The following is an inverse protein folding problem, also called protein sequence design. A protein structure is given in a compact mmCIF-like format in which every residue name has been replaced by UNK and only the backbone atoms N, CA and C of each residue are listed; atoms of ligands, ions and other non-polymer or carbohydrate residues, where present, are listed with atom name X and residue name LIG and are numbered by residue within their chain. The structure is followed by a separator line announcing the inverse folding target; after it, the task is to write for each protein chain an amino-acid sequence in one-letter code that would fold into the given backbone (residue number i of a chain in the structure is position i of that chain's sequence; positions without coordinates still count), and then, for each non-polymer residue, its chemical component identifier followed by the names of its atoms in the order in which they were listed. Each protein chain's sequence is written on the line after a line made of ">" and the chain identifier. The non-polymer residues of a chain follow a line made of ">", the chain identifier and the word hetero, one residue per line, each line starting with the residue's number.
data_IF_921145065098
#
_entry.id   IF_921145065098
#
_cell.length_a   1.000
_cell.length_b   1.000
_cell.length_c   1.000
_cell.angle_alpha   90.00
_cell.angle_beta   90.00
_cell.angle_gamma   90.00
#
_symmetry.space_group_name_H-M   'P 1'
#
loop_
_entity.id
_entity.type
_entity.pdbx_description
1 polymer ?
#
# COMPACT_ATOMS: atom_id res chain seq x y z
N UNK A 1 -6.68 62.68 -32.19
CA UNK A 1 -6.85 61.32 -31.03
C UNK A 1 -6.35 60.35 -31.21
N UNK A 2 -4.76 59.51 -30.69
CA UNK A 2 -4.14 58.72 -31.56
C UNK A 2 -3.36 58.02 -30.23
N UNK A 3 -3.86 56.69 -29.46
CA UNK A 3 -3.67 56.58 -28.06
C UNK A 3 -2.65 55.62 -28.86
N UNK A 4 -1.34 55.39 -27.76
CA UNK A 4 -0.29 54.89 -28.15
C UNK A 4 0.11 53.65 -28.37
N UNK A 5 0.69 52.76 -29.41
CA UNK A 5 1.12 51.46 -29.52
C UNK A 5 2.38 50.66 -28.49
N UNK A 6 2.46 51.63 -27.66
CA UNK A 6 3.24 51.23 -26.29
C UNK A 6 3.13 50.34 -25.39
N UNK A 7 1.35 50.43 -25.02
CA UNK A 7 1.06 49.68 -24.52
C UNK A 7 0.40 48.26 -24.15
N UNK A 8 0.32 48.02 -26.06
CA UNK A 8 -0.44 46.87 -25.98
C UNK A 8 0.54 45.88 -26.21
N UNK A 9 2.11 46.15 -26.67
CA UNK A 9 3.09 45.00 -26.59
C UNK A 9 3.64 44.80 -25.07
N UNK A 10 3.21 45.91 -23.80
CA UNK A 10 3.78 45.41 -23.01
C UNK A 10 2.52 44.24 -22.11
N UNK A 11 1.39 44.63 -22.72
CA UNK A 11 -0.17 43.64 -22.30
C UNK A 11 0.05 41.66 -22.38
N UNK A 12 0.76 41.94 -23.87
CA UNK A 12 0.95 40.52 -24.74
C UNK A 12 1.82 39.95 -24.21
N UNK A 13 3.01 40.29 -23.70
CA UNK A 13 4.03 40.13 -22.72
C UNK A 13 3.51 39.46 -21.39
N UNK A 14 2.98 40.18 -20.86
CA UNK A 14 1.85 40.27 -19.28
C UNK A 14 1.33 38.97 -19.39
N UNK A 15 0.42 38.92 -20.69
CA UNK A 15 -0.93 37.83 -20.71
C UNK A 15 -0.07 36.60 -21.21
N UNK A 16 1.62 36.28 -22.15
CA UNK A 16 1.78 34.82 -22.63
C UNK A 16 2.91 34.70 -20.89
N UNK A 17 3.40 35.50 -20.12
CA UNK A 17 4.04 35.26 -19.21
C UNK A 17 3.29 34.48 -17.78
N UNK A 18 1.64 35.01 -17.85
CA UNK A 18 0.49 34.23 -16.72
C UNK A 18 -0.20 32.95 -17.61
N UNK A 19 0.18 33.14 -18.33
CA UNK A 19 -0.08 31.50 -19.05
C UNK A 19 1.12 30.41 -19.27
N UNK A 20 1.94 30.73 -18.54
CA UNK A 20 3.46 29.53 -18.68
C UNK A 20 3.31 29.72 -16.96
N UNK A 21 2.22 29.66 -16.01
CA UNK A 21 2.30 29.27 -14.48
C UNK A 21 1.56 27.77 -14.37
N UNK A 22 2.15 26.87 -15.09
CA UNK A 22 1.71 25.42 -14.36
C UNK A 22 2.89 25.41 -13.52
N UNK A 23 2.07 25.62 -12.34
CA UNK A 23 2.83 25.39 -10.72
C UNK A 23 3.07 23.91 -10.99
N UNK A 24 4.82 23.79 -10.62
CA UNK A 24 5.49 22.58 -10.97
C UNK A 24 5.30 21.48 -9.12
N UNK A 25 3.48 21.65 -8.93
CA UNK A 25 3.97 20.36 -8.07
C UNK A 25 4.35 19.40 -8.24
N UNK A 26 5.83 19.71 -7.09
CA UNK A 26 6.78 18.42 -7.03
C UNK A 26 6.14 17.40 -6.36
N UNK A 27 5.90 16.16 -6.09
CA UNK A 27 5.94 15.09 -5.04
C UNK A 27 7.22 15.44 -4.26
N UNK A 28 7.57 15.66 -2.72
CA UNK A 28 8.35 14.86 -2.49
C UNK A 28 8.83 13.97 -1.80
N UNK A 29 9.88 13.20 -2.67
CA UNK A 29 10.28 11.55 -1.87
C UNK A 29 11.54 11.79 -1.29
N UNK A 30 11.82 11.57 -0.23
CA UNK A 30 12.51 11.39 1.18
C UNK A 30 13.03 9.86 1.21
N UNK A 31 14.50 9.83 0.79
CA UNK A 31 15.30 8.34 0.88
C UNK A 31 15.88 8.18 2.10
N UNK A 32 15.74 7.06 2.56
CA UNK A 32 16.37 6.53 4.03
C UNK A 32 18.03 7.26 4.22
N UNK A 33 18.53 6.99 3.18
CA UNK A 33 19.89 7.67 2.85
C UNK A 33 19.76 9.81 3.85
N UNK A 34 18.65 10.10 4.02
CA UNK A 34 18.46 11.08 3.93
C UNK A 34 18.36 11.83 2.52
N UNK A 35 18.55 11.68 1.29
CA UNK A 35 18.61 12.34 -0.17
C UNK A 35 17.11 12.71 -0.14
N UNK A 36 16.53 14.20 -0.68
CA UNK A 36 15.76 14.32 -0.99
C UNK A 36 15.39 14.60 -2.39
N UNK A 37 14.14 13.97 -2.94
CA UNK A 37 14.06 13.91 -4.51
C UNK A 37 12.56 14.78 -4.97
N UNK A 38 12.53 15.76 -5.68
CA UNK A 38 11.37 16.41 -6.15
C UNK A 38 11.34 16.05 -7.68
N UNK A 39 9.94 15.39 -7.60
CA UNK A 39 9.65 15.36 -8.61
C UNK A 39 8.02 14.76 -8.95
N UNK A 40 7.74 14.20 -9.70
CA UNK A 40 5.94 13.88 -9.76
C UNK A 40 6.37 12.24 -9.67
N UNK A 41 5.47 11.62 -9.15
CA UNK A 41 5.44 10.51 -9.12
C UNK A 41 4.53 9.56 -10.28
N UNK A 42 4.23 8.98 -11.07
CA UNK A 42 4.15 8.70 -11.91
C UNK A 42 3.79 7.08 -12.25
N UNK A 43 4.54 6.29 -11.19
CA UNK A 43 3.83 5.10 -11.11
C UNK A 43 4.46 4.44 -10.10
N UNK A 44 3.78 3.07 -9.15
CA UNK A 44 4.12 2.40 -8.60
C UNK A 44 3.70 0.91 -8.97
N UNK A 45 4.75 0.11 -9.11
CA UNK A 45 4.33 -1.12 -9.49
C UNK A 45 5.48 -1.92 -9.29
N UNK A 46 5.69 -3.75 -8.70
CA UNK A 46 6.44 -4.56 -8.20
C UNK A 46 7.29 -3.52 -7.21
N UNK A 47 6.89 -3.46 -6.56
CA UNK A 47 7.55 -2.06 -4.96
C UNK A 47 8.25 -1.35 -5.31
N UNK A 48 8.37 -0.80 -7.00
CA UNK A 48 9.14 0.40 -7.40
C UNK A 48 8.42 1.72 -7.84
N UNK A 49 8.54 2.41 -7.02
CA UNK A 49 8.37 3.81 -7.66
C UNK A 49 8.98 4.50 -8.82
N UNK A 50 8.32 5.43 -10.10
CA UNK A 50 8.63 6.06 -10.71
C UNK A 50 8.26 7.42 -10.64
N UNK A 51 9.39 7.90 -10.45
CA UNK A 51 9.38 9.61 -10.23
C UNK A 51 10.45 10.20 -11.37
N UNK A 52 9.40 11.18 -12.16
CA UNK A 52 9.64 12.30 -12.82
C UNK A 52 10.43 13.74 -12.35
N UNK A 53 11.20 14.15 -12.82
CA UNK A 53 11.91 15.15 -12.61
C UNK A 53 12.40 16.28 -13.67
N UNK A 54 11.80 17.09 -13.12
CA UNK A 54 12.03 18.48 -14.46
C UNK A 54 10.90 18.49 -15.85
N UNK A 55 11.26 19.19 -16.59
CA UNK A 55 9.81 19.49 -17.85
C UNK A 55 10.84 19.10 -19.67
N UNK A 56 10.50 19.01 -20.15
CA UNK A 56 10.82 19.26 -21.69
C UNK A 56 11.89 18.57 -21.61
N UNK A 57 13.44 19.21 -22.46
CA UNK A 57 14.40 18.38 -22.80
C UNK A 57 15.57 17.87 -21.52
N UNK A 58 15.11 18.22 -19.99
CA UNK A 58 15.73 17.83 -19.16
C UNK A 58 15.21 16.80 -17.84
N UNK A 59 13.73 16.72 -18.95
CA UNK A 59 13.14 15.14 -18.06
C UNK A 59 14.04 14.05 -17.65
N UNK A 60 14.49 13.58 -16.52
CA UNK A 60 14.82 12.46 -15.71
C UNK A 60 13.47 11.48 -15.42
N UNK A 61 13.39 10.15 -15.73
CA UNK A 61 12.91 9.33 -14.68
C UNK A 61 14.00 8.55 -14.15
N UNK A 62 13.53 8.72 -12.32
CA UNK A 62 13.87 7.78 -11.47
C UNK A 62 13.50 6.73 -10.88
N UNK A 63 13.97 5.95 -10.79
CA UNK A 63 12.82 4.59 -10.03
C UNK A 63 13.96 4.30 -8.63
N UNK A 64 12.87 4.02 -7.93
CA UNK A 64 13.49 3.89 -6.40
C UNK A 64 12.26 2.77 -6.06
N UNK A 65 13.29 1.56 -5.03
CA UNK A 65 12.35 0.64 -4.19
C UNK A 65 12.01 1.39 -3.12
N UNK A 66 10.76 0.66 -2.82
CA UNK A 66 10.27 1.28 -1.61
C UNK A 66 10.76 1.27 -0.50
N UNK A 67 11.55 0.12 -0.38
CA UNK A 67 12.86 -0.08 1.02
C UNK A 67 13.98 1.21 1.07
N UNK A 68 14.22 1.52 -0.12
CA UNK A 68 14.49 2.93 -0.08
C UNK A 68 14.12 4.52 0.51
N UNK A 69 12.94 4.47 0.33
CA UNK A 69 11.93 5.34 0.72
C UNK A 69 11.52 5.60 2.16
N UNK A 70 11.96 6.46 2.77
CA UNK A 70 11.72 6.95 4.24
C UNK A 70 9.60 7.59 4.24
N UNK A 71 9.67 8.68 3.39
CA UNK A 71 8.09 9.15 3.27
C UNK A 71 8.41 9.78 1.99
N UNK A 72 7.15 9.79 1.81
CA UNK A 72 6.47 10.66 0.68
C UNK A 72 5.74 11.75 1.08
N UNK A 73 5.60 13.34 0.25
CA UNK A 73 4.88 13.97 0.67
C UNK A 73 4.07 14.46 -0.81
N UNK A 74 2.78 14.57 -0.87
CA UNK A 74 1.97 14.60 -2.17
C UNK A 74 1.69 16.12 -2.14
N UNK A 75 2.27 17.10 -2.65
CA UNK A 75 1.72 18.45 -3.12
C UNK A 75 0.46 18.08 -4.22
N UNK A 76 -0.90 18.23 -3.24
CA UNK A 76 -1.95 18.73 -4.11
C UNK A 76 -1.99 19.89 -4.65
N UNK A 77 -3.20 20.71 -5.83
CA UNK A 77 -3.23 21.86 -5.53
C UNK A 77 -4.51 22.06 -4.60
N UNK A 78 -4.25 22.33 -3.53
CA UNK A 78 -5.79 23.04 -2.50
C UNK A 78 -6.76 24.03 -3.43
N UNK A 79 -7.96 23.29 -4.05
CA UNK A 79 -9.13 23.86 -4.09
C UNK A 79 -9.66 24.04 -2.72
N UNK A 80 -9.26 25.47 -1.48
CA UNK A 80 -10.14 25.43 -0.61
C UNK A 80 -10.93 26.20 -0.27
N UNK A 81 -12.30 25.99 0.22
CA UNK A 81 -12.73 26.75 0.99
C UNK A 81 -12.29 27.27 2.65
N UNK A 82 -11.36 28.02 3.34
CA UNK A 82 -10.98 28.35 4.57
C UNK A 82 -12.06 27.71 5.38
N UNK A 83 -11.71 27.02 6.58
CA UNK A 83 -11.87 26.76 7.66
C UNK A 83 -10.71 26.98 8.89
N UNK A 84 -9.95 27.78 9.78
CA UNK A 84 -8.79 28.58 10.33
C UNK A 84 -8.04 27.45 11.33
N UNK A 85 -6.97 27.53 10.99
CA UNK A 85 -5.99 26.32 11.75
C UNK A 85 -6.22 26.40 13.85
N UNK A 86 -5.88 25.70 14.10
CA UNK A 86 -4.02 25.62 14.60
C UNK A 86 -2.83 24.26 14.14
N UNK A 87 -1.78 24.40 14.25
CA UNK A 87 -0.76 23.46 14.15
C UNK A 87 -0.52 22.14 14.74
N UNK A 88 -0.16 21.46 13.80
CA UNK A 88 -0.06 20.21 14.52
C UNK A 88 2.04 20.56 14.88
N UNK A 89 2.21 20.94 15.86
CA UNK A 89 3.84 20.51 16.45
C UNK A 89 3.61 18.72 16.32
N UNK A 90 5.09 18.26 15.73
CA UNK A 90 5.43 16.82 15.60
C UNK A 90 5.35 16.47 17.13
N UNK A 91 4.41 15.86 17.73
CA UNK A 91 4.87 15.16 19.18
C UNK A 91 5.69 14.22 19.22
N UNK A 92 7.01 14.66 20.76
CA UNK A 92 7.32 13.71 20.85
C UNK A 92 7.02 12.77 22.49
N UNK A 93 7.19 12.00 22.19
CA UNK A 93 6.66 10.77 23.13
C UNK A 93 7.74 10.42 24.13
N UNK A 94 6.60 11.11 24.86
CA UNK A 94 7.08 10.55 26.29
C UNK A 94 5.62 9.12 27.11
N UNK A 95 6.40 8.05 27.89
CA UNK A 95 5.67 7.69 28.43
C UNK A 95 4.68 7.80 28.90
N UNK A 96 3.03 7.15 29.37
CA UNK A 96 2.10 7.32 29.87
C UNK A 96 2.31 6.94 31.62
N UNK A 97 2.46 7.03 32.51
CA UNK A 97 1.70 6.70 33.74
C UNK A 97 0.15 7.11 34.12
N UNK A 98 -0.11 5.49 34.64
CA UNK A 98 -1.30 5.92 34.64
C UNK A 98 -2.20 6.57 36.34
N UNK A 99 -3.10 6.83 35.61
CA UNK A 99 -4.23 7.49 36.65
C UNK A 99 -5.74 8.39 35.89
N UNK A 100 -7.05 7.74 35.93
CA UNK A 100 -7.82 8.23 36.44
C UNK A 100 -8.52 8.42 37.29
N UNK A 101 -9.60 9.00 37.97
CA UNK A 101 -10.56 9.91 37.18
C UNK A 101 -11.36 11.51 38.13
N UNK A 102 -12.53 12.12 36.91
CA UNK A 102 -13.62 12.47 37.77
C UNK A 102 -14.59 13.33 36.96
N UNK A 103 -15.64 13.07 36.85
CA UNK A 103 -16.62 14.24 36.14
C UNK A 103 -17.60 14.76 36.84
N UNK A 104 -17.36 15.98 35.75
CA UNK A 104 -18.94 17.16 35.95
C UNK A 104 -19.14 17.23 34.77
N UNK A 105 -20.57 16.78 34.82
CA UNK A 105 -21.89 17.17 33.75
C UNK A 105 -22.49 18.68 33.95
N UNK A 106 -22.54 19.08 33.14
CA UNK A 106 -23.46 20.48 32.79
C UNK A 106 -24.41 20.23 31.92
N UNK A 107 -25.76 20.26 31.78
CA UNK A 107 -26.70 20.31 31.10
C UNK A 107 -27.45 21.81 30.84
N UNK A 108 -28.01 21.92 29.53
CA UNK A 108 -28.65 23.62 29.57
C UNK A 108 -29.43 22.76 28.10
N UNK A 109 -30.46 22.79 28.11
CA UNK A 109 -31.33 22.80 26.93
C UNK A 109 -31.55 23.47 26.22
N UNK A 110 -31.67 22.88 24.61
CA UNK A 110 -32.25 24.12 23.52
C UNK A 110 -33.04 22.90 22.57
N UNK A 111 -33.71 23.32 22.56
CA UNK A 111 -34.67 22.15 21.48
C UNK A 111 -34.33 22.97 20.05
N UNK A 112 -33.88 22.01 19.51
CA UNK A 112 -33.60 22.11 17.84
C UNK A 112 -34.31 21.23 17.17
N UNK A 113 -35.10 20.69 16.44
CA UNK A 113 -35.32 19.50 15.67
C UNK A 113 -34.79 18.81 14.80
N UNK A 114 -35.35 17.37 15.35
CA UNK A 114 -34.08 16.44 15.36
C UNK A 114 -34.19 15.99 13.53
N UNK A 115 -33.30 16.40 12.98
CA UNK A 115 -33.35 15.51 11.66
C UNK A 115 -31.98 14.47 12.35
N UNK A 116 -32.62 13.22 12.65
CA UNK A 116 -31.52 12.21 12.65
C UNK A 116 -30.57 12.13 11.65
N UNK A 117 -29.44 12.37 11.64
CA UNK A 117 -28.56 11.94 10.80
C UNK A 117 -28.62 10.18 10.67
N UNK A 118 -29.50 9.67 9.59
CA UNK A 118 -29.54 8.68 9.21
C UNK A 118 -27.59 7.74 9.47
N UNK A 119 -27.59 7.12 10.58
CA UNK A 119 -26.82 6.15 10.93
C UNK A 119 -26.65 4.90 9.84
N UNK A 120 -26.89 5.53 8.29
CA UNK A 120 -26.14 4.26 7.67
C UNK A 120 -25.08 4.31 7.38
N UNK A 121 -24.55 3.56 8.67
CA UNK A 121 -22.84 2.52 8.47
C UNK A 121 -22.76 2.45 7.50
N UNK A 122 -22.18 3.02 6.53
CA UNK A 122 -21.76 2.42 5.12
C UNK A 122 -20.44 1.26 5.32
N UNK A 123 -20.62 0.15 5.28
CA UNK A 123 -19.59 -0.97 5.46
C UNK A 123 -18.85 -0.42 4.75
N UNK A 124 -17.32 -0.32 5.25
CA UNK A 124 -16.57 0.28 4.50
C UNK A 124 -16.38 -1.17 3.33
N UNK A 125 -16.11 -1.21 2.04
CA UNK A 125 -15.83 -1.86 1.01
C UNK A 125 -14.24 -2.68 1.70
N UNK A 126 -14.04 -3.84 1.41
CA UNK A 126 -13.03 -4.70 1.70
C UNK A 126 -12.39 -4.21 0.68
N UNK A 127 -10.75 -3.61 0.79
CA UNK A 127 -9.75 -3.31 -0.24
C UNK A 127 -9.67 -5.06 -0.30
N UNK A 128 -9.71 -5.08 -2.24
CA UNK A 128 -8.90 -6.66 -2.47
C UNK A 128 -8.51 -6.47 -4.02
N UNK A 129 -7.25 -7.40 -4.18
CA UNK A 129 -6.94 -7.30 -5.28
C UNK A 129 -6.46 -8.73 -5.19
N UNK A 130 -6.00 -9.07 -6.73
CA UNK A 130 -5.73 -10.38 -7.22
C UNK A 130 -4.18 -10.40 -7.09
N UNK A 131 -3.03 -11.40 -6.85
CA UNK A 131 -2.01 -11.35 -7.43
C UNK A 131 -1.44 -12.31 -7.95
N UNK A 132 -0.68 -12.84 -8.83
CA UNK A 132 -0.06 -13.94 -9.84
C UNK A 132 0.69 -14.53 -8.85
N UNK A 133 1.00 -15.50 -8.01
CA UNK A 133 1.71 -16.37 -7.58
C UNK A 133 2.63 -17.11 -8.37
N UNK A 134 4.07 -17.25 -8.39
CA UNK A 134 4.79 -17.75 -8.95
C UNK A 134 4.96 -18.96 -8.48
N UNK A 135 5.21 -20.39 -9.42
CA UNK A 135 5.58 -21.81 -8.40
C UNK A 135 7.08 -21.86 -8.28
N UNK A 136 7.74 -21.09 -9.33
CA UNK A 136 8.90 -21.52 -9.31
C UNK A 136 10.19 -20.88 -8.49
N UNK A 137 11.48 -20.83 -8.67
CA UNK A 137 12.54 -20.43 -7.94
C UNK A 137 12.57 -18.83 -8.22
N UNK A 138 11.56 -18.08 -8.94
CA UNK A 138 12.01 -16.91 -9.49
C UNK A 138 11.54 -15.20 -8.19
N UNK A 139 12.51 -15.02 -7.92
CA UNK A 139 12.56 -14.34 -6.27
C UNK A 139 12.77 -15.09 -5.63
N UNK A 140 13.46 -16.11 -5.41
CA UNK A 140 13.41 -16.93 -4.28
C UNK A 140 12.53 -17.92 -4.07
N UNK A 141 11.55 -17.83 -4.88
CA UNK A 141 10.13 -18.89 -4.41
C UNK A 141 9.01 -17.57 -3.83
N UNK A 142 9.46 -16.66 -3.63
CA UNK A 142 8.51 -15.72 -2.92
C UNK A 142 8.01 -14.22 -4.10
N UNK A 143 6.72 -14.04 -3.86
CA UNK A 143 6.15 -13.39 -4.39
C UNK A 143 5.42 -12.26 -3.59
N UNK A 144 6.53 -10.72 -4.12
CA UNK A 144 5.55 -9.44 -2.70
C UNK A 144 3.94 -8.99 -3.57
N UNK A 145 3.12 -9.18 -2.66
CA UNK A 145 1.65 -9.00 -2.54
C UNK A 145 1.57 -7.49 -3.10
N UNK A 146 2.43 -6.01 -2.66
CA UNK A 146 2.05 -5.04 -3.01
C UNK A 146 1.55 -4.26 -2.14
N UNK A 147 1.47 -5.40 -0.66
CA UNK A 147 0.86 -4.26 0.58
C UNK A 147 1.60 -4.91 1.48
N UNK A 148 1.87 -3.46 2.24
CA UNK A 148 2.48 -3.51 3.49
C UNK A 148 1.00 -4.18 4.73
N UNK A 149 1.30 -4.65 5.50
CA UNK A 149 -0.07 -5.30 6.29
C UNK A 149 0.59 -4.67 7.83
N UNK A 150 -0.36 -3.87 8.65
CA UNK A 150 -0.23 -3.60 9.94
C UNK A 150 -0.32 -4.71 10.78
N UNK A 151 -0.19 -5.00 12.66
CA UNK A 151 0.19 -5.65 13.09
C UNK A 151 -1.82 -5.12 13.76
N UNK A 152 -2.48 -6.31 13.53
CA UNK A 152 -4.17 -6.59 14.13
C UNK A 152 -5.00 -6.21 13.14
N UNK A 153 -4.14 -6.07 12.04
CA UNK A 153 -4.97 -6.30 10.51
C UNK A 153 -5.98 -7.49 9.96
N UNK A 154 -7.15 -7.71 9.97
CA UNK A 154 -7.82 -8.90 9.41
C UNK A 154 -7.65 -9.27 7.65
N UNK A 155 -7.07 -9.76 7.36
CA UNK A 155 -6.52 -10.56 6.07
C UNK A 155 -7.38 -11.47 5.37
N UNK A 156 -8.26 -11.81 5.05
CA UNK A 156 -8.47 -13.16 3.60
C UNK A 156 -7.89 -13.26 2.37
N UNK A 157 -7.11 -13.95 2.53
CA UNK A 157 -6.59 -14.68 1.11
C UNK A 157 -6.70 -16.24 0.24
N UNK A 158 -7.54 -16.26 -0.89
CA UNK A 158 -7.32 -16.86 -1.62
C UNK A 158 -7.19 -17.18 -2.59
N UNK A 159 -6.59 -18.60 -2.80
CA UNK A 159 -6.26 -19.20 -3.81
C UNK A 159 -6.49 -20.27 -5.34
N UNK A 160 -6.68 -19.92 -6.43
CA UNK A 160 -6.85 -20.27 -7.42
C UNK A 160 -5.79 -21.26 -8.71
N UNK A 161 -5.93 -21.86 -9.39
CA UNK A 161 -5.19 -22.22 -10.33
C UNK A 161 -4.71 -23.78 -9.71
N UNK A 162 -3.63 -24.20 -10.80
CA UNK A 162 -2.77 -25.14 -10.99
C UNK A 162 -1.30 -24.84 -11.12
N UNK A 163 -0.07 -26.15 -10.05
CA UNK A 163 1.07 -25.50 -10.31
C UNK A 163 1.68 -27.06 -10.95
N UNK A 164 2.84 -27.26 -11.25
CA UNK A 164 3.69 -28.32 -11.74
C UNK A 164 4.89 -27.97 -11.02
N UNK A 165 4.79 -29.17 -9.69
CA UNK A 165 5.72 -29.93 -8.81
C UNK A 165 6.88 -30.53 -9.22
N UNK A 166 7.21 -30.17 -10.60
CA UNK A 166 8.41 -31.21 -11.28
C UNK A 166 7.49 -32.88 -11.76
N UNK A 167 8.07 -33.35 -12.64
CA UNK A 167 7.79 -34.62 -12.19
C UNK A 167 6.80 -35.58 -12.45
N UNK A 168 5.83 -34.38 -13.21
CA UNK A 168 4.61 -35.20 -13.82
C UNK A 168 3.31 -35.11 -12.21
N UNK A 169 4.74 -34.28 -11.18
CA UNK A 169 2.75 -33.81 -9.93
C UNK A 169 3.08 -32.48 -10.04
N UNK A 170 1.36 -32.28 -10.10
CA UNK A 170 0.68 -30.99 -9.86
C UNK A 170 -0.23 -31.19 -8.84
N UNK A 171 -0.67 -29.24 -8.09
CA UNK A 171 -1.25 -29.36 -7.21
C UNK A 171 -2.05 -27.98 -7.46
N UNK A 172 -3.16 -27.90 -6.50
CA UNK A 172 -3.98 -26.50 -6.24
C UNK A 172 -3.17 -26.04 -5.11
N UNK A 173 -3.76 -24.69 -4.83
CA UNK A 173 -3.11 -23.98 -3.85
C UNK A 173 -3.76 -24.68 -2.33
N UNK A 174 -4.22 -25.44 -1.99
CA UNK A 174 -4.86 -26.32 -0.96
C UNK A 174 -3.23 -27.50 -0.48
N UNK A 175 -2.53 -27.97 -1.45
CA UNK A 175 -1.68 -28.52 -1.77
C UNK A 175 -1.82 -29.99 -1.53
N UNK A 176 -1.46 -30.78 -1.62
CA UNK A 176 -1.14 -32.63 -1.04
C UNK A 176 -0.73 -32.70 -0.41
N UNK A 177 -1.16 -33.76 0.55
CA UNK A 177 -0.74 -34.30 1.59
C UNK A 177 -0.22 -35.81 1.35
N UNK A 178 -0.26 -35.91 -0.07
CA UNK A 178 0.25 -37.62 0.26
C UNK A 178 1.08 -37.38 -0.94
N UNK A 179 1.65 -36.19 -1.01
CA UNK A 179 3.38 -35.71 -1.47
C UNK A 179 4.09 -35.43 -0.38
N UNK A 180 4.95 -36.52 -0.57
CA UNK A 180 6.21 -36.26 0.69
C UNK A 180 7.00 -35.28 -0.29
N UNK A 181 7.83 -34.71 0.98
CA UNK A 181 8.66 -33.53 0.86
C UNK A 181 9.20 -33.45 2.33
N UNK A 182 10.58 -33.53 2.71
CA UNK A 182 11.07 -33.05 3.66
C UNK A 182 11.59 -32.02 3.84
N UNK A 183 11.83 -31.05 2.63
CA UNK A 183 12.66 -30.15 2.55
C UNK A 183 11.64 -28.82 2.44
N UNK A 184 10.52 -29.15 2.39
CA UNK A 184 9.42 -28.17 2.52
C UNK A 184 9.74 -27.37 3.63
N UNK A 185 9.30 -25.94 3.86
CA UNK A 185 9.07 -25.12 4.79
C UNK A 185 8.14 -25.37 5.86
N UNK A 186 6.65 -25.70 5.82
CA UNK A 186 6.03 -26.28 6.85
C UNK A 186 5.78 -27.60 6.41
N UNK A 187 6.54 -28.43 7.25
CA UNK A 187 6.54 -30.03 7.40
C UNK A 187 5.42 -30.37 7.70
N UNK A 188 4.17 -30.25 8.20
CA UNK A 188 3.05 -30.71 8.46
C UNK A 188 2.19 -30.08 7.83
N UNK A 189 2.20 -29.87 6.85
CA UNK A 189 1.55 -28.85 5.84
C UNK A 189 1.60 -29.34 4.46
N UNK A 190 0.54 -29.43 3.33
CA UNK A 190 0.40 -30.13 2.36
C UNK A 190 1.48 -29.77 1.49
N UNK A 191 2.30 -30.97 0.91
CA UNK A 191 2.89 -30.14 -0.04
C UNK A 191 2.26 -29.72 -1.70
N UNK A 192 3.23 -28.18 -1.92
CA UNK A 192 2.76 -27.07 -2.96
C UNK A 192 1.64 -26.27 -2.64
N UNK A 193 1.43 -26.35 -1.57
CA UNK A 193 0.50 -25.79 -0.59
C UNK A 193 0.99 -24.39 -0.28
N UNK A 194 -0.35 -23.04 -0.80
CA UNK A 194 -0.20 -22.07 -0.49
C UNK A 194 0.22 -21.45 0.80
N UNK A 195 1.37 -20.23 0.75
CA UNK A 195 1.88 -20.47 1.70
C UNK A 195 2.31 -18.47 1.79
N UNK A 196 2.00 -17.72 3.11
CA UNK A 196 2.64 -16.32 3.48
C UNK A 196 2.93 -16.33 4.20
N UNK A 197 3.80 -15.16 4.49
CA UNK A 197 5.12 -14.80 5.55
C UNK A 197 4.80 -13.03 5.64
N UNK A 198 5.17 -12.58 6.77
CA UNK A 198 4.81 -11.05 6.80
C UNK A 198 6.33 -10.50 7.09
N UNK A 199 7.00 -9.54 6.74
CA UNK A 199 8.21 -9.38 6.73
C UNK A 199 9.00 -10.44 6.05
N UNK A 200 10.17 -10.28 5.47
CA UNK A 200 11.25 -11.05 4.82
C UNK A 200 12.42 -11.42 5.74
N UNK A 201 12.12 -11.11 7.32
CA UNK A 201 13.28 -10.74 7.97
C UNK A 201 12.94 -12.06 8.91
N UNK A 202 12.33 -13.06 8.75
CA UNK A 202 11.67 -14.20 9.82
C UNK A 202 11.50 -15.17 9.11
N UNK A 203 10.57 -16.61 9.53
CA UNK A 203 10.14 -17.67 9.44
C UNK A 203 9.04 -18.30 9.83
N UNK A 204 8.28 -17.25 10.24
CA UNK A 204 7.08 -17.33 10.85
C UNK A 204 6.32 -17.39 9.48
N UNK A 205 5.83 -18.72 8.82
CA UNK A 205 5.55 -18.31 7.54
C UNK A 205 3.83 -19.46 7.77
N UNK A 206 2.41 -18.86 7.44
CA UNK A 206 1.30 -18.96 7.65
C UNK A 206 0.77 -20.06 6.43
N UNK A 207 0.61 -21.08 6.78
CA UNK A 207 -0.49 -21.99 5.94
C UNK A 207 -1.60 -21.20 5.32
N UNK A 208 -1.62 -21.18 4.19
CA UNK A 208 -3.14 -20.80 3.54
C UNK A 208 -3.81 -21.44 2.66
N UNK A 209 -3.51 -22.36 2.61
CA UNK A 209 -4.59 -23.42 1.43
C UNK A 209 -5.12 -22.78 0.13
N UNK A 210 -6.63 -23.42 0.16
CA UNK A 210 -7.50 -22.65 -0.86
C UNK A 210 -7.58 -20.98 -0.58
N UNK A 211 -8.03 -21.35 0.75
CA UNK A 211 -8.22 -20.35 1.73
C UNK A 211 -8.09 -19.87 3.21
N UNK A 212 -7.95 -18.80 3.39
CA UNK A 212 -7.74 -18.42 5.36
C UNK A 212 -7.73 -16.55 5.69
N UNK A 213 -8.51 -16.73 6.38
CA UNK A 213 -8.55 -15.59 7.51
C UNK A 213 -7.61 -15.72 8.77
N UNK A 214 -6.76 -14.18 8.73
CA UNK A 214 -5.94 -14.50 10.20
C UNK A 214 -5.80 -12.87 9.81
N UNK A 215 -5.54 -12.59 11.42
CA UNK A 215 -5.01 -11.42 12.23
C UNK A 215 -3.41 -11.28 11.47
N UNK A 216 -2.81 -10.28 11.52
CA UNK A 216 -1.99 -10.07 11.16
C UNK A 216 -0.56 -10.07 12.89
N UNK A 217 0.01 -10.35 12.55
CA UNK A 217 0.92 -10.45 14.42
C UNK A 217 2.08 -9.46 14.35
N UNK A 218 2.59 -8.99 13.06
CA UNK A 218 3.23 -7.71 12.98
C UNK A 218 3.11 -6.99 11.78
N UNK A 219 3.77 -5.69 12.06
CA UNK A 219 3.75 -4.90 10.74
C UNK A 219 5.30 -5.77 9.88
N UNK A 220 4.72 -5.59 7.74
CA UNK A 220 5.18 -5.72 7.02
C UNK A 220 4.99 -5.85 5.44
N UNK A 221 5.98 -6.10 4.94
CA UNK A 221 5.37 -6.24 3.73
C UNK A 221 4.36 -7.85 3.45
N UNK A 222 3.35 -8.07 3.00
CA UNK A 222 3.03 -9.38 2.63
C UNK A 222 3.84 -10.46 1.41
N UNK A 223 4.73 -10.92 1.33
CA UNK A 223 4.83 -12.58 0.57
C UNK A 223 3.93 -13.13 0.58
N UNK A 224 3.68 -13.51 -0.94
CA UNK A 224 3.22 -15.23 -0.85
C UNK A 224 3.91 -16.11 -1.67
N UNK A 225 4.05 -17.82 -1.72
CA UNK A 225 5.35 -18.59 -1.99
C UNK A 225 4.49 -19.63 -1.87
N UNK A 226 4.62 -21.19 -2.68
CA UNK A 226 4.55 -22.36 -2.17
C UNK A 226 5.24 -23.54 -1.47
N UNK A 227 4.29 -24.04 -0.22
CA UNK A 227 5.15 -25.15 0.42
C UNK A 227 5.96 -26.56 -0.42
N UNK A 228 7.03 -26.25 -0.75
CA UNK A 228 7.61 -26.78 -1.27
C UNK A 228 9.40 -26.92 -1.15
N UNK A 229 10.22 -27.86 -1.28
CA UNK A 229 12.03 -27.55 -0.64
C UNK A 229 12.70 -27.98 -2.17
N UNK A 230 11.85 -28.01 -3.35
CA UNK A 230 12.40 -27.79 -4.91
C UNK A 230 11.71 -27.11 -5.43
N UNK A 231 12.12 -25.82 -5.56
CA UNK A 231 11.70 -25.01 -6.86
C UNK A 231 11.70 -24.73 -7.90
N UNK A 232 12.92 -25.25 -8.79
CA UNK A 232 14.31 -25.63 -9.88
C UNK A 232 13.18 -26.37 -10.56
N UNK A 233 12.42 -27.26 -10.85
CA UNK A 233 11.47 -28.08 -11.28
C UNK A 233 9.88 -27.74 -11.43
N UNK A 234 9.60 -26.37 -10.79
CA UNK A 234 8.32 -25.69 -10.91
C UNK A 234 7.81 -24.87 -11.93
N UNK A 235 6.78 -25.10 -12.39
CA UNK A 235 6.08 -24.50 -13.49
C UNK A 235 4.50 -24.02 -13.35
N UNK A 236 4.18 -22.87 -13.71
CA UNK A 236 3.09 -22.50 -13.76
C UNK A 236 2.56 -21.31 -12.24
N UNK A 237 1.52 -20.77 -11.81
CA UNK A 237 0.77 -19.90 -10.73
C UNK A 237 0.02 -20.32 -10.08
N UNK A 238 -0.57 -19.64 -8.96
CA UNK A 238 -1.69 -19.21 -8.80
C UNK A 238 -1.84 -17.98 -9.09
N UNK A 239 -3.42 -17.90 -9.14
CA UNK A 239 -3.86 -16.57 -8.99
C UNK A 239 -4.49 -16.48 -7.58
N UNK A 240 -4.16 -15.21 -6.73
CA UNK A 240 -3.85 -15.68 -4.91
C UNK A 240 -5.22 -13.81 -5.07
N UNK A 241 -6.41 -13.82 -4.71
CA UNK A 241 -7.12 -12.80 -4.04
C UNK A 241 -6.68 -12.64 -3.07
N UNK A 242 -6.32 -11.23 -2.33
CA UNK A 242 -6.16 -10.88 -1.17
C UNK A 242 -7.53 -9.58 -0.67
N UNK A 243 -7.40 -9.87 0.00
CA UNK A 243 -8.73 -9.12 0.90
C UNK A 243 -8.26 -8.15 2.48
N UNK A 244 -8.23 -7.21 2.50
CA UNK A 244 -8.10 -6.71 3.98
C UNK A 244 -9.52 -6.10 4.50
N UNK A 245 -9.74 -7.15 5.33
CA UNK A 245 -11.41 -6.66 5.78
C UNK A 245 -11.45 -5.45 6.57
N UNK A 246 -11.75 -4.38 6.39
CA UNK A 246 -11.87 -3.61 7.24
C UNK A 246 -12.76 -3.66 9.04
N UNK A 247 -12.09 -3.55 9.71
CA UNK A 247 -13.47 -3.56 10.81
C UNK A 247 -14.92 -2.67 11.03
N UNK A 248 -15.78 -2.98 10.75
CA UNK A 248 -17.05 -2.26 11.18
C UNK A 248 -16.81 -1.65 12.21
N UNK A 249 -16.33 -0.01 12.56
CA UNK A 249 -16.36 0.56 13.92
C UNK A 249 -17.67 0.70 14.18
N UNK A 250 -17.40 -0.09 15.66
CA UNK A 250 -18.61 -0.08 17.15
C UNK A 250 -18.43 0.67 17.31
#
# INVERSE_FOLDING_TARGET
>A
MQIGTRTIRSITFLLLTLLLAVSAFADTVRLKDGSIIKGKITSFDSGKFVVVIGEGSRRRELTFMASEIESIQFDSPSMNPQITSPSPRPASYKDPVKTTPSVKVITTDTTVPQTRPDNSGGKLKPIAWTVKVLADNTANGWTNSGWVVKKGQRIRISGDGKVSLGKGKTTTAAGDYALEDNQKLLKNVATGALLAVIGDDNNDFIYVGAEREFVATRDGALFLGINEGNLDDNSGSFNVKIEIITDDGN
#
